data_IF_553825315036
#
_entry.id   IF_553825315036
#
_cell.length_a   1.000
_cell.length_b   1.000
_cell.length_c   1.000
_cell.angle_alpha   90.00
_cell.angle_beta   90.00
_cell.angle_gamma   90.00
#
_symmetry.space_group_name_H-M   'P 1'
#
loop_
_entity.id
_entity.type
_entity.pdbx_description
1 polymer ?
#
# COMPACT_ATOMS: atom_id res chain seq x y z
N UNK A 1 35.71 -24.10 -34.75
CA UNK A 1 35.03 -23.28 -33.96
C UNK A 1 33.11 -22.87 -34.55
N UNK A 2 32.49 -23.80 -33.58
CA UNK A 2 30.93 -23.78 -34.12
C UNK A 2 30.48 -23.70 -32.56
N UNK A 3 30.92 -23.50 -31.30
CA UNK A 3 30.17 -23.29 -30.04
C UNK A 3 29.85 -21.76 -29.59
N UNK A 4 30.23 -20.70 -30.68
CA UNK A 4 30.36 -19.12 -30.05
C UNK A 4 28.36 -18.81 -30.28
N UNK A 5 27.92 -19.57 -31.58
CA UNK A 5 26.76 -18.97 -32.17
C UNK A 5 25.60 -19.19 -31.27
N UNK A 6 25.58 -20.42 -30.31
CA UNK A 6 24.27 -21.27 -29.46
C UNK A 6 24.13 -20.36 -28.36
N UNK A 7 25.17 -19.56 -27.47
CA UNK A 7 24.88 -19.24 -26.60
C UNK A 7 24.47 -17.87 -26.54
N UNK A 8 24.99 -17.18 -27.77
CA UNK A 8 23.78 -15.78 -28.22
C UNK A 8 22.13 -16.12 -28.26
N UNK A 9 22.18 -16.98 -28.81
CA UNK A 9 20.50 -16.99 -28.97
C UNK A 9 19.76 -17.31 -27.78
N UNK A 10 20.42 -17.93 -26.42
CA UNK A 10 19.73 -18.41 -24.95
C UNK A 10 19.54 -17.15 -24.03
N UNK A 11 20.73 -15.86 -24.24
CA UNK A 11 20.76 -14.93 -23.34
C UNK A 11 19.61 -13.40 -23.87
N UNK A 12 19.07 -14.00 -24.87
CA UNK A 12 17.68 -13.17 -25.23
C UNK A 12 16.36 -13.34 -24.81
N UNK A 13 16.41 -14.56 -24.22
CA UNK A 13 15.15 -14.94 -23.44
C UNK A 13 14.88 -14.63 -22.40
N UNK A 14 15.67 -13.94 -21.53
CA UNK A 14 16.02 -13.72 -19.96
C UNK A 14 15.73 -11.98 -19.56
N UNK A 15 15.52 -11.39 -20.56
CA UNK A 15 14.68 -9.82 -20.50
C UNK A 15 13.13 -9.66 -20.34
N UNK A 16 12.41 -10.88 -19.41
CA UNK A 16 11.12 -10.61 -19.16
C UNK A 16 11.57 -9.10 -18.07
N UNK A 17 11.90 -8.17 -18.58
CA UNK A 17 11.66 -7.16 -17.58
C UNK A 17 9.77 -7.05 -17.04
N UNK A 18 10.22 -7.57 -15.27
CA UNK A 18 8.82 -7.36 -14.74
C UNK A 18 8.35 -5.92 -14.44
N UNK A 19 8.10 -5.02 -15.35
CA UNK A 19 7.13 -3.60 -15.59
C UNK A 19 6.10 -3.48 -14.18
N UNK A 20 6.44 -3.10 -13.15
CA UNK A 20 5.55 -3.17 -12.17
C UNK A 20 4.27 -2.68 -13.36
N UNK A 21 2.87 -2.87 -13.37
CA UNK A 21 2.00 -2.19 -13.98
C UNK A 21 1.48 -1.32 -12.63
N UNK A 22 0.68 -0.10 -13.67
CA UNK A 22 -0.19 0.24 -12.58
C UNK A 22 -1.61 -0.61 -11.71
N UNK A 23 -1.91 -1.55 -12.45
CA UNK A 23 -2.73 -2.22 -12.15
C UNK A 23 -2.40 -3.43 -10.81
N UNK A 24 -0.82 -3.75 -10.96
CA UNK A 24 -0.12 -3.97 -9.65
C UNK A 24 -0.21 -3.25 -8.42
N UNK A 25 0.29 -2.25 -8.29
CA UNK A 25 0.21 -1.22 -7.59
C UNK A 25 -0.70 -0.77 -6.94
N UNK A 26 -2.48 -0.94 -7.49
CA UNK A 26 -3.72 -0.50 -7.36
C UNK A 26 -4.52 -2.11 -6.06
N UNK A 27 -3.60 -3.21 -7.01
CA UNK A 27 -4.17 -4.17 -6.67
C UNK A 27 -3.76 -4.65 -5.16
N UNK A 28 -2.17 -4.41 -4.92
CA UNK A 28 -1.60 -4.17 -3.62
C UNK A 28 -1.97 -3.27 -2.88
N UNK A 29 -2.05 -1.76 -3.30
CA UNK A 29 -3.28 -1.35 -2.24
C UNK A 29 -4.48 -1.94 -2.00
N UNK A 30 -4.90 -1.79 -2.86
CA UNK A 30 -6.71 -2.41 -2.22
C UNK A 30 -6.06 -3.61 -1.54
N UNK A 31 -5.19 -4.40 -1.65
CA UNK A 31 -5.19 -5.61 -0.24
C UNK A 31 -4.85 -4.94 0.86
N UNK A 32 -3.85 -3.94 0.93
CA UNK A 32 -3.36 -3.79 2.20
C UNK A 32 -4.73 -3.03 3.17
N UNK A 33 -5.26 -1.67 1.96
CA UNK A 33 -6.57 -1.05 2.39
C UNK A 33 -7.77 -2.19 2.88
N UNK A 34 -7.89 -3.72 2.72
CA UNK A 34 -8.80 -4.68 3.01
C UNK A 34 -8.45 -4.63 4.42
N UNK A 35 -7.15 -5.28 4.46
CA UNK A 35 -6.30 -5.99 5.66
C UNK A 35 -6.33 -4.99 6.57
N UNK A 36 -6.25 -3.45 6.38
CA UNK A 36 -6.21 -2.27 7.67
C UNK A 36 -8.02 -2.42 8.07
N UNK A 37 -8.76 -2.14 7.20
CA UNK A 37 -10.60 -2.28 7.34
C UNK A 37 -11.11 -3.45 8.37
N UNK A 38 -10.55 -4.71 7.80
CA UNK A 38 -10.43 -6.17 8.28
C UNK A 38 -10.21 -5.60 9.91
N UNK A 39 -8.95 -5.28 10.42
CA UNK A 39 -8.44 -5.30 11.79
C UNK A 39 -9.31 -3.88 12.79
N UNK A 40 -10.18 -3.00 11.37
CA UNK A 40 -10.48 -2.09 12.39
C UNK A 40 -11.98 -2.61 12.45
N UNK A 41 -12.60 -3.77 11.42
CA UNK A 41 -13.88 -3.99 11.62
C UNK A 41 -14.28 -4.71 12.74
N UNK A 42 -13.08 -5.56 13.50
CA UNK A 42 -12.94 -6.55 14.30
C UNK A 42 -12.80 -5.75 15.65
N UNK A 43 -12.82 -4.54 15.95
CA UNK A 43 -12.53 -3.90 17.12
C UNK A 43 -13.85 -2.96 17.18
N UNK A 44 -14.16 -3.04 18.92
CA UNK A 44 -15.65 -2.50 19.25
C UNK A 44 -15.45 -1.98 20.42
N UNK A 45 -14.31 -1.50 20.73
CA UNK A 45 -13.50 -0.50 21.96
C UNK A 45 -12.16 -0.25 22.06
N UNK A 46 -11.63 0.65 22.96
CA UNK A 46 -10.64 1.06 22.81
C UNK A 46 -9.31 0.61 23.25
N UNK A 47 -9.58 -0.48 24.35
CA UNK A 47 -8.80 -1.78 24.73
C UNK A 47 -8.46 -2.81 23.52
N UNK A 48 -9.14 -3.51 22.77
CA UNK A 48 -9.40 -4.05 21.66
C UNK A 48 -8.68 -3.13 20.20
N UNK A 49 -8.62 -1.86 20.43
CA UNK A 49 -8.29 -1.23 19.24
C UNK A 49 -6.36 -0.85 19.43
N UNK A 50 -6.20 -0.73 21.11
CA UNK A 50 -4.94 -0.67 21.70
C UNK A 50 -4.10 -2.01 21.17
N UNK A 51 -4.36 -2.86 21.32
CA UNK A 51 -4.29 -4.70 20.99
C UNK A 51 -3.86 -4.36 19.61
N UNK A 52 -4.41 -3.91 18.70
CA UNK A 52 -4.62 -4.41 17.22
C UNK A 52 -3.38 -3.03 17.19
N UNK A 53 -3.15 -1.80 17.54
CA UNK A 53 -2.13 -1.37 17.26
C UNK A 53 -0.80 -1.54 16.24
N UNK A 54 -0.10 -2.35 17.00
CA UNK A 54 1.07 -2.98 16.67
C UNK A 54 1.01 -3.64 14.76
N UNK A 55 -0.65 -4.20 14.68
CA UNK A 55 -0.83 -4.21 13.35
C UNK A 55 -0.91 -3.68 12.68
N UNK A 56 -2.11 -2.91 12.77
CA UNK A 56 -2.37 -1.35 12.16
C UNK A 56 -1.22 -0.60 11.54
N UNK A 57 0.06 -0.31 12.43
CA UNK A 57 1.12 -0.39 12.67
C UNK A 57 1.95 -0.70 11.54
N UNK A 58 1.66 -1.29 11.35
CA UNK A 58 2.55 -2.27 10.39
C UNK A 58 1.89 -2.09 8.92
N UNK A 59 0.48 -2.42 8.67
CA UNK A 59 0.02 -2.12 7.69
C UNK A 59 -0.33 -0.69 6.60
N UNK A 60 -0.37 0.20 7.82
CA UNK A 60 -0.10 1.88 7.52
C UNK A 60 1.02 1.84 6.72
N UNK A 61 2.53 1.43 7.85
CA UNK A 61 3.91 1.53 6.97
C UNK A 61 4.03 0.74 5.87
N UNK A 62 3.10 -0.70 5.30
CA UNK A 62 2.93 -1.34 3.83
C UNK A 62 2.50 -0.19 2.89
N UNK A 63 1.40 0.44 3.19
CA UNK A 63 0.16 1.19 2.57
C UNK A 63 1.50 2.49 2.21
N UNK A 64 2.65 3.09 2.94
CA UNK A 64 2.92 4.32 3.19
C UNK A 64 4.29 3.55 1.73
N UNK A 65 4.52 2.37 2.18
CA UNK A 65 5.61 1.92 1.23
C UNK A 65 5.25 2.16 -0.05
N UNK A 66 3.92 1.25 -0.45
CA UNK A 66 3.25 1.63 -1.80
C UNK A 66 3.03 2.39 -2.52
N UNK A 67 2.88 3.46 -1.40
CA UNK A 67 2.36 4.67 -2.19
C UNK A 67 3.84 5.60 -2.15
N UNK A 68 4.61 5.35 -1.42
CA UNK A 68 5.88 5.90 -2.58
C UNK A 68 6.49 5.04 -3.52
N UNK A 69 6.42 4.06 -3.89
CA UNK A 69 6.86 3.03 -4.85
C UNK A 69 5.67 3.51 -6.58
N UNK A 70 4.53 3.61 -5.97
CA UNK A 70 3.47 4.68 -7.11
C UNK A 70 4.40 6.35 -7.18
N UNK A 71 4.90 6.68 -6.59
CA UNK A 71 5.05 8.21 -6.46
C UNK A 71 6.60 8.22 -7.17
N UNK A 72 7.52 6.77 -7.13
CA UNK A 72 8.69 6.82 -8.18
C UNK A 72 8.54 6.62 -9.48
N UNK A 73 7.48 5.74 -9.59
CA UNK A 73 6.67 4.93 -10.50
C UNK A 73 6.47 5.91 -11.55
N UNK A 74 5.46 6.99 -11.44
CA UNK A 74 5.10 7.89 -11.95
C UNK A 74 6.02 8.86 -12.46
N UNK A 75 7.27 9.31 -11.64
CA UNK A 75 8.34 10.23 -11.70
C UNK A 75 8.92 9.73 -12.86
N UNK A 76 8.83 8.25 -12.97
CA UNK A 76 9.76 7.23 -14.31
C UNK A 76 9.06 7.81 -15.47
N UNK A 77 7.79 7.33 -15.03
CA UNK A 77 6.80 7.48 -16.34
C UNK A 77 5.75 8.37 -16.24
N UNK A 78 6.22 9.86 -16.57
CA UNK A 78 5.02 10.62 -16.66
C UNK A 78 4.27 10.93 -18.20
N UNK A 79 4.90 9.92 -19.03
CA UNK A 79 3.43 9.59 -20.17
C UNK A 79 2.11 9.08 -19.61
N UNK A 80 2.08 7.95 -18.68
CA UNK A 80 1.11 7.38 -18.47
C UNK A 80 0.01 8.07 -17.99
N UNK A 81 -1.35 8.20 -18.23
CA UNK A 81 -2.56 8.90 -17.63
C UNK A 81 -2.95 7.83 -16.74
N UNK A 82 -3.07 8.46 -15.47
CA UNK A 82 -3.52 7.34 -14.46
C UNK A 82 -4.84 8.00 -13.89
N UNK A 83 -5.56 6.87 -14.30
CA UNK A 83 -6.89 6.61 -14.24
C UNK A 83 -7.49 7.13 -12.70
N UNK A 84 -8.26 8.10 -11.89
CA UNK A 84 -8.75 8.38 -10.89
C UNK A 84 -10.17 7.41 -10.88
N UNK A 85 -9.79 6.05 -10.58
CA UNK A 85 -11.63 5.03 -10.28
C UNK A 85 -11.56 5.13 -8.64
N UNK A 86 -13.04 5.67 -8.41
CA UNK A 86 -13.20 5.63 -7.32
C UNK A 86 -13.37 3.53 -6.58
N UNK A 87 -13.05 3.43 -5.62
CA UNK A 87 -12.40 2.00 -4.84
C UNK A 87 -13.39 1.79 -3.82
N UNK A 88 -14.24 0.90 -4.03
CA UNK A 88 -14.99 0.63 -2.49
C UNK A 88 -14.49 0.35 -1.37
N UNK A 89 -13.34 -0.37 -1.38
CA UNK A 89 -12.26 -0.27 -0.50
C UNK A 89 -11.94 0.68 0.65
N UNK A 90 -11.80 1.71 -0.36
CA UNK A 90 -11.29 3.18 0.58
C UNK A 90 -12.72 3.97 1.12
N UNK A 91 -13.32 3.47 0.74
CA UNK A 91 -15.23 4.21 1.34
C UNK A 91 -15.00 3.67 2.11
N UNK A 92 -15.18 1.87 2.52
CA UNK A 92 -14.99 1.12 3.57
C UNK A 92 -13.87 1.53 5.08
N UNK A 93 -12.81 1.62 4.39
CA UNK A 93 -11.89 2.06 5.31
C UNK A 93 -12.34 3.37 6.02
N UNK A 94 -13.10 4.53 5.31
CA UNK A 94 -13.33 5.80 5.94
C UNK A 94 -14.64 5.68 6.38
N UNK A 95 -15.56 4.59 6.35
CA UNK A 95 -16.43 4.64 7.56
C UNK A 95 -15.90 3.79 8.58
N UNK A 96 -15.40 2.83 8.60
CA UNK A 96 -14.85 2.18 9.79
C UNK A 96 -14.11 3.14 10.59
N UNK A 97 -12.89 3.90 10.23
CA UNK A 97 -12.15 4.93 11.03
C UNK A 97 -12.80 5.87 11.30
N UNK A 98 -14.38 6.35 10.78
CA UNK A 98 -15.06 7.24 11.24
C UNK A 98 -15.88 6.75 12.49
N UNK A 99 -16.46 5.73 12.07
CA UNK A 99 -17.30 5.00 13.50
C UNK A 99 -16.18 4.72 14.75
N UNK A 100 -15.23 3.85 14.26
CA UNK A 100 -14.01 4.38 15.24
C UNK A 100 -13.61 5.49 16.31
N UNK A 101 -13.45 6.56 15.67
CA UNK A 101 -13.53 8.05 16.02
C UNK A 101 -14.81 8.63 16.90
N UNK A 102 -15.68 7.67 16.89
CA UNK A 102 -16.75 8.09 17.91
C UNK A 102 -16.66 7.52 19.51
N UNK A 103 -15.44 6.50 19.08
CA UNK A 103 -15.76 5.71 20.81
C UNK A 103 -13.82 6.46 21.05
N UNK A 104 -14.27 7.06 22.95
CA UNK A 104 -13.17 7.72 23.47
C UNK A 104 -11.56 7.22 23.37
N UNK A 105 -10.80 8.34 23.00
CA UNK A 105 -9.50 7.72 22.80
C UNK A 105 -9.08 6.59 21.89
N UNK A 106 -9.98 6.35 21.17
CA UNK A 106 -9.76 5.68 19.91
C UNK A 106 -8.91 6.53 18.82
N UNK A 107 -9.49 7.68 18.56
CA UNK A 107 -8.91 8.33 17.46
C UNK A 107 -7.29 8.91 17.67
N UNK A 108 -6.85 9.15 19.13
CA UNK A 108 -5.28 9.00 18.95
C UNK A 108 -4.53 7.92 19.03
N UNK A 109 -5.00 6.76 19.31
CA UNK A 109 -4.24 5.16 19.18
C UNK A 109 -4.35 4.74 17.30
N UNK A 110 -5.44 5.76 16.66
CA UNK A 110 -5.19 5.46 15.32
C UNK A 110 -4.17 6.35 14.56
N UNK A 111 -4.14 7.72 14.68
CA UNK A 111 -3.57 8.68 14.30
C UNK A 111 -2.08 7.90 15.31
N UNK A 112 -1.60 8.14 16.16
CA UNK A 112 -0.13 7.59 16.82
C UNK A 112 0.32 6.11 15.78
N UNK A 113 -0.33 5.27 15.19
CA UNK A 113 -0.51 3.98 14.55
C UNK A 113 0.12 4.33 12.88
N UNK A 114 -0.58 5.81 12.75
CA UNK A 114 -0.22 6.24 11.51
C UNK A 114 1.06 7.31 11.30
N UNK A 115 1.58 7.63 12.34
CA UNK A 115 2.43 8.77 12.66
C UNK A 115 3.42 8.30 11.69
N UNK A 116 4.58 7.16 11.61
CA UNK A 116 5.78 6.91 10.86
C UNK A 116 5.28 6.92 9.86
N UNK A 117 4.09 6.03 9.03
CA UNK A 117 3.25 6.06 7.81
C UNK A 117 3.61 6.92 7.19
N UNK A 118 2.93 8.77 7.92
CA UNK A 118 2.97 9.47 7.47
C UNK A 118 4.37 10.07 7.31
N UNK A 119 5.13 10.18 8.05
CA UNK A 119 6.26 10.71 8.37
C UNK A 119 7.78 9.92 7.20
N UNK A 120 7.09 8.68 6.59
CA UNK A 120 7.60 8.32 5.51
C UNK A 120 7.09 8.96 4.48
N UNK A 121 5.94 8.90 4.07
CA UNK A 121 5.25 9.65 2.51
C UNK A 121 5.79 11.33 2.46
N UNK A 122 5.83 11.75 3.78
CA UNK A 122 6.97 13.11 3.51
C UNK A 122 8.06 13.10 3.52
N UNK A 123 8.81 12.33 3.74
CA UNK A 123 10.44 12.58 3.86
C UNK A 123 10.79 12.02 2.30
N UNK A 124 9.79 10.71 1.98
CA UNK A 124 9.95 10.52 0.05
C UNK A 124 10.13 11.50 -0.39
N UNK A 125 10.70 12.40 -0.06
CA UNK A 125 10.74 13.65 -1.20
C UNK A 125 12.07 13.17 -1.51
#
# INVERSE_FOLDING_TARGET
MVYGKKIIWMLLFLTSCFVSSEEEFRLKGQRIVRDITSVLKSVENHEELQAAAPQLKKQFKKLANVLIEVRMYRSEHPQYLWKKEPLQESEELFAELARLYEIPGCREIIERSQVDAVYALLRGQ
#
